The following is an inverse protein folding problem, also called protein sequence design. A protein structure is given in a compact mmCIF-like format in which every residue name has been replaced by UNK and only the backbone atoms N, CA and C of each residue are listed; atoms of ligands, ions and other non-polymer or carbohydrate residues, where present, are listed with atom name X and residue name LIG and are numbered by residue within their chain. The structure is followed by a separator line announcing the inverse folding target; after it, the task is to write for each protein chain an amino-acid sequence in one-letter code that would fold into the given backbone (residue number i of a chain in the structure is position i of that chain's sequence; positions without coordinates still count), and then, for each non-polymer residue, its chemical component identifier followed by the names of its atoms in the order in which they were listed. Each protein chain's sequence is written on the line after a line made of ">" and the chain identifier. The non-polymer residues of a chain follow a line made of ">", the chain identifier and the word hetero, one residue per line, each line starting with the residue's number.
data_IF_814745784569
#
_entry.id   IF_814745784569
#
_cell.length_a   1.000
_cell.length_b   1.000
_cell.length_c   1.000
_cell.angle_alpha   90.00
_cell.angle_beta   90.00
_cell.angle_gamma   90.00
#
_symmetry.space_group_name_H-M   'P 1'
#
loop_
_entity.id
_entity.type
_entity.pdbx_description
1 polymer ?
#
# COMPACT_ATOMS: atom_id res chain seq x y z
N UNK A 1 11.67 6.75 -7.95
CA UNK A 1 10.71 5.93 -7.06
C UNK A 1 9.54 6.35 -7.46
N UNK A 2 9.03 5.35 -7.02
CA UNK A 2 7.11 5.72 -7.48
C UNK A 2 6.60 6.37 -6.11
N UNK A 3 5.91 7.34 -6.98
CA UNK A 3 5.45 8.16 -6.33
C UNK A 3 3.76 7.90 -6.47
N UNK A 4 3.26 7.94 -5.50
CA UNK A 4 2.04 7.35 -5.13
C UNK A 4 0.97 8.47 -6.07
N UNK A 5 -0.14 8.23 -6.69
CA UNK A 5 -0.88 9.77 -6.94
C UNK A 5 -1.67 10.15 -6.05
N UNK A 6 -0.90 10.63 -5.08
CA UNK A 6 -1.40 11.49 -3.85
C UNK A 6 -2.03 12.87 -4.32
N UNK A 7 -2.82 13.15 -3.74
CA UNK A 7 -3.34 14.28 -3.83
C UNK A 7 -2.54 15.81 -3.94
N UNK A 8 -1.78 15.71 -3.24
CA UNK A 8 -0.63 16.92 -3.09
C UNK A 8 -0.05 17.46 -4.27
N UNK A 9 0.83 16.31 -4.77
CA UNK A 9 1.73 16.11 -6.06
C UNK A 9 0.76 16.25 -6.96
N UNK A 10 -0.39 15.48 -7.34
CA UNK A 10 -1.17 15.70 -8.83
C UNK A 10 -1.74 16.80 -8.59
N UNK A 11 -1.98 17.95 -7.30
CA UNK A 11 -2.91 19.14 -7.20
C UNK A 11 -1.95 19.83 -7.82
N UNK A 12 -0.52 19.86 -7.09
CA UNK A 12 0.36 20.77 -7.59
C UNK A 12 0.74 21.29 -9.05
N UNK A 13 0.33 19.44 -9.93
CA UNK A 13 1.15 20.04 -11.15
C UNK A 13 -0.22 20.88 -11.84
N UNK A 14 -1.30 19.82 -11.25
CA UNK A 14 -2.43 20.64 -11.88
C UNK A 14 -2.87 22.36 -12.10
N UNK A 15 -2.36 22.79 -10.96
CA UNK A 15 -2.80 24.37 -10.13
C UNK A 15 -1.67 24.92 -11.70
N UNK A 16 -0.15 24.22 -11.78
CA UNK A 16 0.58 25.03 -13.07
C UNK A 16 0.34 25.08 -14.08
N UNK A 17 -0.50 23.41 -14.10
CA UNK A 17 -0.44 23.29 -15.73
C UNK A 17 -1.79 23.67 -16.47
N UNK A 18 -2.95 23.50 -15.38
CA UNK A 18 -4.26 23.09 -15.95
C UNK A 18 -4.73 21.67 -16.67
N UNK A 19 -4.23 20.53 -16.32
CA UNK A 19 -4.17 18.88 -16.40
C UNK A 19 -3.48 18.35 -15.92
N UNK A 20 -3.86 16.99 -15.95
CA UNK A 20 -3.05 15.97 -15.42
C UNK A 20 -2.15 15.24 -15.78
N UNK A 21 -0.47 15.32 -15.17
CA UNK A 21 -0.10 14.27 -15.22
C UNK A 21 -0.23 13.16 -16.79
N UNK A 22 0.80 12.62 -17.48
CA UNK A 22 0.43 11.79 -17.91
C UNK A 22 0.93 10.65 -17.05
N UNK A 23 0.38 9.68 -16.42
CA UNK A 23 0.94 8.47 -15.33
C UNK A 23 1.15 6.96 -16.83
N UNK A 24 2.31 6.72 -16.38
CA UNK A 24 2.73 5.50 -17.53
C UNK A 24 3.62 4.75 -15.84
N UNK A 25 2.61 3.11 -16.22
CA UNK A 25 3.37 2.13 -15.42
C UNK A 25 4.30 1.18 -16.28
N UNK A 26 5.59 1.70 -15.36
CA UNK A 26 6.74 0.88 -15.88
C UNK A 26 7.20 -0.42 -15.19
N UNK A 27 6.89 -0.55 -13.91
CA UNK A 27 7.29 -2.04 -13.38
C UNK A 27 6.22 -2.36 -12.48
N UNK A 28 5.89 -3.60 -11.50
CA UNK A 28 5.29 -3.88 -10.28
C UNK A 28 6.26 -3.21 -9.19
N UNK A 29 6.02 -3.15 -8.21
CA UNK A 29 6.81 -3.03 -6.61
C UNK A 29 7.67 -3.83 -6.51
N UNK A 30 8.80 -3.91 -5.71
CA UNK A 30 9.13 -5.37 -5.48
C UNK A 30 8.61 -6.18 -4.58
N UNK A 31 8.50 -7.36 -4.22
CA UNK A 31 8.15 -8.13 -3.08
C UNK A 31 8.66 -8.42 -1.65
N UNK A 32 10.48 -9.18 -2.35
CA UNK A 32 11.23 -9.15 -0.94
C UNK A 32 12.54 -8.55 -2.21
N UNK A 33 12.98 -6.74 -1.45
CA UNK A 33 14.09 -6.75 -2.20
C UNK A 33 13.92 -5.38 -0.99
N UNK A 34 15.19 -5.22 -0.50
CA UNK A 34 15.46 -4.38 0.67
C UNK A 34 15.96 -3.11 -0.43
N UNK A 35 15.58 -2.26 0.49
CA UNK A 35 15.79 -0.93 -0.07
C UNK A 35 15.31 -0.41 -1.73
N UNK A 36 13.88 -1.04 -1.69
CA UNK A 36 13.10 -0.90 -3.08
C UNK A 36 11.64 -0.74 -2.41
N UNK A 37 10.96 -0.20 -3.75
CA UNK A 37 9.49 0.38 -3.01
C UNK A 37 8.60 -1.02 -3.27
N UNK A 38 9.03 -1.75 -1.95
CA UNK A 38 8.09 -2.98 -2.22
C UNK A 38 6.34 -2.82 -2.13
N UNK A 39 5.90 -3.69 -2.72
CA UNK A 39 4.24 -3.82 -1.66
C UNK A 39 4.36 -4.05 -0.41
N UNK A 40 2.96 -3.90 0.52
CA UNK A 40 2.75 -3.90 1.69
C UNK A 40 1.91 -5.47 1.80
N UNK A 41 2.19 -5.80 2.96
CA UNK A 41 1.48 -7.11 3.62
C UNK A 41 1.45 -6.99 5.15
N UNK A 42 -0.08 -7.35 5.23
CA UNK A 42 -0.61 -7.32 6.42
C UNK A 42 -0.18 -8.48 7.26
N UNK A 43 0.11 -8.68 8.61
CA UNK A 43 0.86 -9.79 9.73
C UNK A 43 -0.29 -9.69 10.78
N UNK A 44 -0.32 -11.26 11.06
CA UNK A 44 -1.09 -10.86 12.88
C UNK A 44 -0.11 -12.11 13.45
N UNK A 45 -0.68 -11.45 14.71
CA UNK A 45 0.58 -13.18 15.15
C UNK A 45 0.15 -14.55 15.22
N UNK A 46 1.01 -15.38 15.17
CA UNK A 46 1.35 -16.45 14.73
C UNK A 46 0.26 -17.50 15.18
N UNK A 47 -0.35 -17.06 16.42
CA UNK A 47 -1.60 -17.65 17.01
C UNK A 47 -2.74 -17.31 16.70
N UNK A 48 -2.81 -15.95 16.01
CA UNK A 48 -3.98 -15.80 15.54
C UNK A 48 -4.84 -16.50 14.81
N UNK A 49 -6.16 -16.85 15.30
CA UNK A 49 -7.19 -17.52 14.02
C UNK A 49 -7.25 -17.34 12.96
N UNK A 50 -7.37 -15.14 12.95
CA UNK A 50 -7.53 -14.59 11.26
C UNK A 50 -6.76 -14.99 10.00
N UNK A 51 -6.57 -15.91 9.01
CA UNK A 51 -5.70 -16.09 8.18
C UNK A 51 -6.07 -15.43 7.09
N UNK A 52 -7.04 -14.49 6.91
CA UNK A 52 -7.51 -13.86 5.26
C UNK A 52 -8.61 -12.81 6.26
N UNK A 53 -8.69 -11.59 5.20
CA UNK A 53 -9.32 -10.22 5.06
C UNK A 53 -9.64 -9.47 4.25
N UNK A 54 -10.43 -8.98 3.78
CA UNK A 54 -10.85 -8.21 3.09
C UNK A 54 -10.35 -6.12 2.94
N UNK A 55 -10.15 -5.77 2.07
CA UNK A 55 -10.06 -4.50 1.93
C UNK A 55 -10.93 -3.14 2.60
N UNK A 56 -12.26 -4.09 2.56
CA UNK A 56 -13.05 -3.27 3.71
C UNK A 56 -13.19 -3.99 5.21
N UNK A 57 -12.65 -4.94 5.64
CA UNK A 57 -12.57 -5.60 6.76
C UNK A 57 -11.01 -4.36 7.02
N UNK A 58 -10.03 -4.49 6.33
CA UNK A 58 -8.66 -3.58 6.25
C UNK A 58 -8.91 -2.08 7.15
N UNK A 59 -9.75 -1.23 6.38
CA UNK A 59 -10.09 -0.08 6.41
C UNK A 59 -11.12 0.09 7.61
N UNK A 60 -12.19 -0.87 8.40
CA UNK A 60 -12.50 -0.99 9.43
C UNK A 60 -11.71 -1.31 10.34
N UNK A 61 -10.81 -2.10 10.70
CA UNK A 61 -9.96 -2.15 12.08
C UNK A 61 -8.91 -0.59 11.70
N UNK A 62 -8.12 -0.49 10.68
CA UNK A 62 -7.01 0.66 10.91
C UNK A 62 -7.80 2.19 10.71
N UNK A 63 -8.96 2.00 10.05
CA UNK A 63 -9.72 3.42 9.84
C UNK A 63 -10.20 3.98 10.70
N UNK A 64 -10.70 5.01 10.73
CA UNK A 64 -11.88 5.69 11.71
C UNK A 64 -12.96 6.58 10.70
N UNK A 65 -13.95 6.46 11.07
CA UNK A 65 -15.75 7.06 10.47
C UNK A 65 -14.73 8.26 9.85
N UNK A 66 -15.53 8.60 8.81
CA UNK A 66 -15.38 9.46 7.65
C UNK A 66 -16.62 9.89 6.92
N UNK A 67 -17.36 11.03 6.96
CA UNK A 67 -18.58 11.35 5.59
C UNK A 67 -18.12 11.40 4.38
N UNK A 68 -16.79 11.12 3.81
CA UNK A 68 -16.73 11.08 2.35
C UNK A 68 -14.66 10.97 2.25
N UNK A 69 -14.43 10.84 1.02
CA UNK A 69 -13.09 10.97 0.72
C UNK A 69 -13.09 11.71 -0.84
N UNK A 70 -11.95 12.04 -0.87
CA UNK A 70 -11.42 12.68 -2.20
C UNK A 70 -10.63 11.13 -3.08
N UNK A 71 -11.39 11.01 -4.61
CA UNK A 71 -11.55 10.70 -5.32
C UNK A 71 -10.66 11.90 -6.40
N UNK A 72 -9.19 11.56 -6.90
CA UNK A 72 -8.96 12.68 -7.65
C UNK A 72 -8.86 14.04 -6.98
N UNK A 73 -9.32 15.13 -7.29
CA UNK A 73 -10.14 16.28 -7.02
C UNK A 73 -11.52 16.51 -6.14
N UNK A 74 -12.15 15.75 -6.54
CA UNK A 74 -13.09 15.45 -6.31
C UNK A 74 -13.54 14.83 -4.77
N UNK A 75 -14.62 15.56 -4.16
CA UNK A 75 -15.04 15.52 -2.85
C UNK A 75 -15.84 14.06 -3.04
N UNK A 76 -16.37 12.83 -2.61
CA UNK A 76 -17.50 12.07 -2.68
C UNK A 76 -17.96 11.30 -1.30
N UNK A 77 -18.96 11.73 -1.09
CA UNK A 77 -19.84 10.89 0.01
C UNK A 77 -19.91 9.20 0.18
N UNK A 78 -19.60 8.62 -1.00
CA UNK A 78 -19.56 7.56 -1.52
C UNK A 78 -18.42 6.37 -0.82
N UNK A 79 -17.36 7.18 -0.51
CA UNK A 79 -16.56 6.61 0.13
C UNK A 79 -16.68 7.04 1.79
N UNK A 80 -17.44 7.15 2.24
CA UNK A 80 -17.79 7.56 3.40
C UNK A 80 -18.14 6.53 4.24
N UNK A 81 -17.97 6.05 5.69
CA UNK A 81 -18.03 5.22 6.42
C UNK A 81 -18.24 5.87 8.07
N UNK A 82 -19.44 4.95 8.55
CA UNK A 82 -20.15 5.37 9.72
C UNK A 82 -19.67 4.70 10.36
N UNK A 83 -19.63 5.10 12.08
CA UNK A 83 -18.88 4.07 12.97
C UNK A 83 -19.13 2.73 13.25
N UNK A 84 -20.55 2.55 13.11
CA UNK A 84 -20.77 1.17 12.65
C UNK A 84 -19.86 -0.31 11.60
N UNK A 85 -19.24 0.52 10.97
CA UNK A 85 -18.38 0.04 9.74
C UNK A 85 -16.99 -0.02 10.66
N UNK A 86 -16.63 1.24 11.89
CA UNK A 86 -15.35 0.33 12.55
C UNK A 86 -15.34 -0.94 13.31
N UNK A 87 -14.18 -1.74 12.82
CA UNK A 87 -13.93 -3.05 13.43
C UNK A 87 -12.76 -2.81 14.66
N UNK A 88 -13.40 -3.37 16.03
CA UNK A 88 -12.41 -3.27 17.17
C UNK A 88 -12.04 -4.28 17.79
N UNK A 89 -13.25 -4.95 18.17
CA UNK A 89 -12.81 -6.23 18.40
C UNK A 89 -12.62 -7.77 17.19
N UNK A 90 -11.53 -9.07 17.48
CA UNK A 90 -11.59 -10.02 17.15
C UNK A 90 -13.05 -10.61 16.86
N UNK A 91 -14.23 -10.13 17.37
CA UNK A 91 -15.27 -10.90 17.45
C UNK A 91 -16.39 -10.22 16.44
N UNK A 92 -16.08 -9.32 16.21
CA UNK A 92 -16.62 -8.46 14.86
C UNK A 92 -16.14 -9.16 13.68
N UNK A 93 -14.98 -9.54 13.51
CA UNK A 93 -15.09 -10.91 12.12
C UNK A 93 -14.99 -12.28 12.67
N UNK A 94 -16.03 -12.18 13.52
CA UNK A 94 -16.75 -14.11 13.95
C UNK A 94 -15.73 -15.27 14.43
N UNK A 95 -14.47 -14.33 15.19
CA UNK A 95 -14.45 -14.95 15.95
C UNK A 95 -14.98 -15.08 17.63
N UNK A 96 -14.92 -16.85 18.25
CA UNK A 96 -15.65 -16.32 19.50
C UNK A 96 -14.61 -16.96 20.46
N UNK A 97 -15.41 -17.20 21.29
CA UNK A 97 -14.70 -17.51 22.68
C UNK A 97 -13.60 -16.45 23.20
N UNK A 98 -12.59 -16.90 23.78
CA UNK A 98 -11.44 -15.82 24.26
C UNK A 98 -10.88 -14.99 23.26
N UNK A 99 -11.34 -14.77 22.28
CA UNK A 99 -11.09 -13.79 20.90
C UNK A 99 -12.40 -12.44 20.75
N UNK A 100 -13.76 -13.35 21.59
CA UNK A 100 -14.76 -12.73 21.21
C UNK A 100 -14.74 -11.08 21.38
N UNK A 101 -14.27 -10.37 22.90
CA UNK A 101 -14.36 -9.32 23.05
C UNK A 101 -12.73 -8.55 23.38
N UNK A 102 -12.00 -9.48 22.48
CA UNK A 102 -10.68 -9.11 22.71
C UNK A 102 -10.39 -7.42 21.64
N UNK A 103 -9.76 -6.55 22.21
CA UNK A 103 -9.76 -5.59 21.04
C UNK A 103 -8.50 -5.79 20.35
N UNK A 104 -8.44 -4.61 18.66
CA UNK A 104 -7.48 -5.25 18.11
C UNK A 104 -6.77 -4.16 18.26
N UNK A 105 -5.49 -4.43 18.73
CA UNK A 105 -3.51 -3.33 18.54
C UNK A 105 -3.44 -3.04 17.22
N UNK A 106 -3.31 -1.98 16.42
CA UNK A 106 -3.34 -1.38 15.29
C UNK A 106 -1.48 -1.40 15.23
N UNK A 107 -0.63 -1.79 14.36
CA UNK A 107 0.41 -0.94 13.99
C UNK A 107 1.08 -0.87 12.97
N UNK A 108 1.61 0.16 12.65
CA UNK A 108 2.15 -0.24 11.02
C UNK A 108 3.47 1.49 11.24
N UNK A 109 3.22 1.67 9.90
CA UNK A 109 4.76 3.28 8.81
C UNK A 109 4.41 4.18 9.97
N UNK A 110 4.66 5.15 10.36
CA UNK A 110 5.29 6.73 10.95
C UNK A 110 4.38 7.14 9.29
N UNK A 111 4.21 8.46 9.37
CA UNK A 111 3.76 9.46 8.42
C UNK A 111 5.03 8.86 7.19
N UNK A 112 5.14 8.50 6.20
CA UNK A 112 5.86 8.37 4.78
C UNK A 112 5.11 8.11 3.43
N UNK A 113 6.31 7.82 2.45
CA UNK A 113 5.44 7.30 1.16
C UNK A 113 4.86 6.14 1.50
N UNK A 114 5.22 5.03 2.34
CA UNK A 114 4.76 4.31 2.20
C UNK A 114 3.02 3.92 3.25
N UNK A 115 3.63 5.29 4.15
CA UNK A 115 1.84 5.12 4.65
C UNK A 115 1.00 5.40 4.00
N UNK A 116 1.40 6.78 3.03
CA UNK A 116 0.61 7.35 2.15
C UNK A 116 -0.21 6.34 1.30
N UNK A 117 0.52 5.37 0.63
CA UNK A 117 0.30 4.24 -0.18
C UNK A 117 -0.59 3.55 0.35
N UNK A 118 -0.74 2.69 1.71
CA UNK A 118 -1.37 2.37 2.60
C UNK A 118 -3.22 3.10 2.70
N UNK A 119 -2.94 4.66 3.24
CA UNK A 119 -3.89 5.38 3.16
C UNK A 119 -4.54 5.51 2.02
N UNK A 120 -4.02 5.36 1.16
CA UNK A 120 -4.49 5.60 -0.59
C UNK A 120 -5.66 4.08 -0.40
N UNK A 121 -4.75 3.02 -0.46
CA UNK A 121 -5.58 1.68 -1.08
C UNK A 121 -6.55 1.22 0.11
N UNK A 122 -6.42 1.27 1.34
CA UNK A 122 -7.41 0.99 2.36
C UNK A 122 -7.76 2.05 2.97
N UNK A 123 -7.59 3.49 3.12
CA UNK A 123 -7.88 4.27 3.92
C UNK A 123 -9.11 5.48 3.42
N UNK A 124 -8.82 4.89 1.78
CA UNK A 124 -9.46 6.02 0.50
C UNK A 124 -9.07 8.05 1.00
N UNK A 125 -7.90 7.50 0.88
CA UNK A 125 -6.97 8.54 1.37
C UNK A 125 -7.50 9.71 2.22
N UNK A 126 -8.02 8.93 3.20
CA UNK A 126 -8.42 9.68 4.32
C UNK A 126 -7.48 9.92 5.51
N UNK A 127 -7.42 11.14 6.04
CA UNK A 127 -6.47 10.96 7.06
C UNK A 127 -7.06 10.43 8.20
N UNK A 128 -8.05 9.79 8.37
CA UNK A 128 -8.42 8.99 9.55
C UNK A 128 -8.08 7.43 9.77
N UNK A 129 -7.25 7.57 10.92
CA UNK A 129 -6.84 6.62 11.56
C UNK A 129 -7.30 6.13 12.64
N UNK A 130 -7.58 4.84 13.05
CA UNK A 130 -8.19 4.45 13.96
C UNK A 130 -6.95 5.06 15.72
N UNK A 131 -7.64 5.49 16.70
CA UNK A 131 -7.20 6.29 17.66
C UNK A 131 -5.99 5.44 18.45
N UNK A 132 -6.25 3.87 18.04
CA UNK A 132 -4.92 2.69 18.93
C UNK A 132 -3.79 2.70 17.47
N UNK A 133 -3.65 3.24 16.95
CA UNK A 133 -2.47 2.94 15.94
C UNK A 133 -1.58 3.28 16.40
N UNK A 134 -0.73 2.48 16.56
CA UNK A 134 0.87 2.81 16.61
C UNK A 134 1.76 2.48 15.77
N UNK A 135 2.48 3.99 15.55
CA UNK A 135 3.37 4.30 14.39
C UNK A 135 4.42 3.93 14.81
N UNK A 136 5.34 3.67 13.02
CA UNK A 136 7.04 3.02 13.56
C UNK A 136 7.64 3.43 12.73
N UNK A 137 9.14 4.57 12.68
CA UNK A 137 9.37 4.44 11.86
C UNK A 137 10.51 3.26 11.31
N UNK A 138 10.60 3.65 9.51
CA UNK A 138 11.47 2.50 8.88
C UNK A 138 13.31 3.34 9.53
N UNK A 139 14.08 1.75 9.56
CA UNK A 139 15.19 2.42 10.00
C UNK A 139 16.13 3.31 9.12
N UNK A 140 16.91 4.15 9.29
CA UNK A 140 17.39 4.92 8.20
C UNK A 140 16.69 6.46 8.03
N UNK A 141 15.65 5.60 7.86
CA UNK A 141 14.12 7.26 7.12
C UNK A 141 14.69 8.33 8.32
N UNK A 142 14.91 9.79 7.65
CA UNK A 142 14.88 10.67 8.49
C UNK A 142 13.40 11.03 8.52
N UNK A 143 12.96 11.14 9.71
CA UNK A 143 11.69 11.95 9.88
C UNK A 143 11.20 13.25 9.45
N UNK A 144 10.20 13.97 8.61
CA UNK A 144 10.50 15.36 8.84
C UNK A 144 9.31 15.43 9.70
N UNK A 145 9.57 15.79 11.01
CA UNK A 145 8.92 17.00 11.81
C UNK A 145 9.64 15.76 13.08
N UNK A 146 10.50 16.25 14.31
CA UNK A 146 10.59 15.56 15.53
C UNK A 146 9.89 15.31 15.67
N UNK A 147 8.79 14.16 16.39
CA UNK A 147 8.12 13.48 17.10
C UNK A 147 8.74 12.73 17.33
N UNK A 148 9.69 13.08 18.81
CA UNK A 148 10.64 11.90 19.33
C UNK A 148 10.01 10.60 20.42
N UNK A 149 8.42 11.10 20.60
CA UNK A 149 7.58 9.27 20.86
C UNK A 149 7.99 8.84 19.75
N UNK A 150 7.43 9.13 18.24
CA UNK A 150 8.01 8.08 17.13
C UNK A 150 9.45 7.34 17.51
N UNK A 151 10.22 8.02 17.52
CA UNK A 151 11.78 7.74 17.60
C UNK A 151 12.01 6.40 18.64
N UNK A 152 11.27 6.86 19.73
CA UNK A 152 11.34 6.07 20.80
C UNK A 152 11.17 4.54 20.85
N UNK A 153 10.19 4.49 20.13
CA UNK A 153 9.41 3.41 19.99
C UNK A 153 9.90 1.80 18.82
N UNK A 154 11.48 2.68 18.39
CA UNK A 154 11.80 1.62 17.92
C UNK A 154 11.53 1.81 16.31
N UNK A 155 12.00 1.22 15.13
CA UNK A 155 11.89 0.55 14.11
C UNK A 155 10.89 -0.21 14.09
N UNK A 156 10.53 -0.58 12.15
CA UNK A 156 9.37 -1.96 11.68
C UNK A 156 10.09 -2.84 12.24
N UNK A 157 11.34 -3.38 12.25
CA UNK A 157 11.57 -4.71 12.99
C UNK A 157 11.35 -4.85 14.30
N UNK A 158 11.75 -3.87 15.10
CA UNK A 158 11.53 -4.03 16.48
C UNK A 158 9.95 -3.88 16.62
N UNK A 159 9.06 -2.96 15.74
CA UNK A 159 7.20 -2.99 15.93
C UNK A 159 7.02 -4.95 15.57
N UNK A 160 7.68 -5.59 14.78
CA UNK A 160 6.95 -6.69 14.53
C UNK A 160 7.96 -7.53 15.71
N UNK A 161 8.90 -7.38 15.75
CA UNK A 161 9.72 -8.93 16.62
C UNK A 161 9.51 -8.77 18.17
N UNK A 162 9.33 -7.30 19.07
CA UNK A 162 8.94 -7.20 20.11
C UNK A 162 7.60 -6.80 20.10
N UNK A 163 6.25 -6.31 19.48
CA UNK A 163 5.57 -5.62 19.52
C UNK A 163 4.77 -6.46 19.16
N UNK A 164 4.19 -6.71 17.83
CA UNK A 164 3.95 -7.80 17.11
C UNK A 164 3.32 -9.04 17.78
N UNK A 165 4.98 -9.69 17.32
CA UNK A 165 5.30 -11.29 18.11
C UNK A 165 4.88 -11.80 19.32
N UNK A 166 4.55 -10.75 20.10
CA UNK A 166 4.19 -10.79 21.82
C UNK A 166 2.82 -10.54 21.98
N UNK A 167 1.66 -9.78 21.05
CA UNK A 167 0.87 -9.34 21.11
C UNK A 167 -0.20 -10.14 20.17
N UNK A 168 -0.82 -11.33 20.98
CA UNK A 168 -1.94 -12.07 20.29
C UNK A 168 -2.86 -11.39 19.77
N UNK A 169 -3.06 -10.07 20.23
CA UNK A 169 -4.62 -9.54 19.49
C UNK A 169 -4.34 -8.15 18.85
N UNK A 170 -2.95 -7.91 18.37
CA UNK A 170 -2.05 -7.42 17.31
C UNK A 170 -2.49 -7.67 15.80
N UNK A 171 -2.52 -6.39 15.11
CA UNK A 171 -2.20 -6.75 13.91
C UNK A 171 -1.35 -5.39 13.37
N UNK A 172 -0.76 -6.13 12.19
CA UNK A 172 0.34 -4.80 11.35
C UNK A 172 0.41 -4.84 10.03
N UNK A 173 0.55 -3.59 9.76
CA UNK A 173 1.07 -3.70 8.43
C UNK A 173 2.53 -3.70 7.72
N UNK A 174 3.24 -3.96 6.81
CA UNK A 174 4.77 -3.46 6.36
C UNK A 174 5.04 -3.92 5.20
N UNK A 175 6.16 -3.89 4.82
CA UNK A 175 6.85 -5.06 3.79
C UNK A 175 7.63 -5.78 4.18
N UNK A 176 7.67 -7.13 3.37
CA UNK A 176 8.83 -8.36 3.83
C UNK A 176 9.78 -8.61 4.22
N UNK A 177 10.57 -7.41 3.94
CA UNK A 177 12.29 -7.43 4.24
C UNK A 177 12.39 -7.53 5.49
N UNK A 178 11.01 -6.18 6.39
CA UNK A 178 11.29 -6.05 7.57
C UNK A 178 10.30 -6.89 8.11
N UNK A 179 10.01 -8.16 7.79
CA UNK A 179 9.07 -9.08 8.31
C UNK A 179 10.27 -10.40 8.48
N UNK A 180 11.27 -10.77 7.89
CA UNK A 180 11.71 -11.80 7.64
C UNK A 180 12.76 -12.09 8.79
N UNK A 181 12.66 -13.68 9.20
CA UNK A 181 13.70 -13.71 10.15
C UNK A 181 12.63 -14.13 11.40
N UNK A 182 11.53 -13.31 11.40
CA UNK A 182 10.68 -13.36 12.86
C UNK A 182 9.75 -14.42 12.82
N UNK A 183 9.60 -15.44 13.59
CA UNK A 183 9.08 -16.46 14.23
C UNK A 183 7.26 -16.37 14.80
N UNK A 184 7.48 -15.13 15.14
CA UNK A 184 6.10 -15.01 16.07
C UNK A 184 4.90 -14.59 15.29
N UNK A 185 5.18 -13.96 13.75
CA UNK A 185 3.89 -13.64 12.89
C UNK A 185 3.99 -14.33 11.62
N UNK A 186 2.74 -14.35 11.39
CA UNK A 186 2.64 -14.52 9.81
C UNK A 186 1.90 -13.70 8.78
N UNK A 187 1.40 -13.67 7.73
CA UNK A 187 0.98 -13.06 6.45
C UNK A 187 -0.25 -13.20 6.63
N UNK A 188 -1.22 -12.22 6.11
CA UNK A 188 -3.30 -12.68 6.19
C UNK A 188 -3.08 -12.56 4.32
N UNK A 189 -3.46 -13.34 3.75
CA UNK A 189 -4.22 -13.44 2.86
C UNK A 189 -5.33 -12.56 2.58
N UNK A 190 -5.74 -11.38 1.58
CA UNK A 190 -6.42 -10.59 1.05
C UNK A 190 -7.23 -10.61 0.29
N UNK A 191 -8.22 -9.72 -0.13
CA UNK A 191 -9.50 -10.31 -0.71
C UNK A 191 -10.09 -8.36 -1.60
N UNK A 192 -10.11 -8.11 -2.73
CA UNK A 192 -10.15 -6.64 -2.88
C UNK A 192 -11.51 -6.69 -2.63
N UNK A 193 -12.10 -7.09 -2.52
CA UNK A 193 -13.69 -6.96 -2.25
C UNK A 193 -14.32 -8.13 -1.05
N UNK A 194 -15.29 -7.92 -0.32
CA UNK A 194 -16.21 -8.99 0.02
C UNK A 194 -16.98 -9.88 -0.66
N UNK A 195 -16.67 -11.33 -0.33
CA UNK A 195 -16.73 -12.44 -1.10
C UNK A 195 -15.98 -12.53 -2.78
N UNK A 196 -15.08 -11.96 -2.65
CA UNK A 196 -13.95 -11.95 -3.60
C UNK A 196 -13.02 -12.93 -2.98
N UNK A 197 -12.55 -13.31 -4.17
CA UNK A 197 -10.94 -14.44 -4.04
C UNK A 197 -9.80 -13.38 -3.32
N UNK A 198 -9.46 -14.90 -2.14
CA UNK A 198 -8.34 -14.11 -1.33
C UNK A 198 -7.01 -14.81 -1.77
N UNK A 199 -6.46 -13.85 -1.88
CA UNK A 199 -4.49 -14.06 -2.26
C UNK A 199 -3.57 -14.25 -1.31
N UNK A 200 -2.71 -14.90 -1.29
CA UNK A 200 -1.66 -14.92 -0.26
C UNK A 200 -0.28 -13.89 -0.42
N UNK A 201 0.03 -13.33 0.10
CA UNK A 201 1.42 -12.80 -0.60
C UNK A 201 2.08 -13.39 -0.86
N UNK A 202 2.61 -12.92 -2.35
CA UNK A 202 3.78 -14.09 -3.00
C UNK A 202 4.59 -13.15 -4.09
N UNK A 203 5.52 -13.45 -4.70
CA UNK A 203 5.54 -12.56 -5.78
C UNK A 203 5.21 -12.41 -6.63
N UNK A 204 4.47 -14.08 -7.11
CA UNK A 204 3.20 -13.90 -7.80
C UNK A 204 2.23 -13.38 -7.92
N UNK A 205 1.79 -13.10 -7.13
CA UNK A 205 -0.11 -12.21 -6.39
C UNK A 205 0.38 -11.04 -6.68
N UNK A 206 1.46 -10.15 -6.20
CA UNK A 206 2.48 -9.36 -6.59
C UNK A 206 2.51 -8.90 -7.79
N UNK A 207 3.36 -9.56 -8.61
CA UNK A 207 3.71 -9.58 -9.84
C UNK A 207 1.77 -9.51 -11.51
N UNK A 208 1.54 -10.51 -10.43
CA UNK A 208 -0.22 -10.30 -11.32
C UNK A 208 -1.75 -9.41 -10.91
N UNK A 209 -0.87 -8.61 -9.76
CA UNK A 209 -1.66 -7.63 -9.30
C UNK A 209 -2.90 -8.28 -8.43
N UNK A 210 -3.27 -9.53 -8.39
CA UNK A 210 -3.95 -9.97 -7.22
C UNK A 210 -4.05 -10.10 -5.99
N UNK A 211 -2.94 -9.48 -5.78
CA UNK A 211 -2.95 -9.53 -3.95
C UNK A 211 -2.72 -7.60 -4.09
N UNK A 212 -4.34 -7.38 -3.24
CA UNK A 212 -4.32 -5.80 -3.76
C UNK A 212 -3.71 -4.88 -3.05
N UNK A 213 -2.86 -5.22 -2.42
CA UNK A 213 -1.37 -4.43 -1.62
C UNK A 213 -0.21 -4.35 -2.68
N UNK A 214 -0.33 -4.82 -3.63
CA UNK A 214 0.42 -4.90 -4.25
C UNK A 214 1.05 -3.58 -5.46
N UNK A 215 2.42 -2.77 -4.93
CA UNK A 215 2.20 -1.49 -5.44
C UNK A 215 3.07 -1.51 -6.80
N UNK A 216 3.14 -0.50 -7.28
CA UNK A 216 3.40 0.13 -9.14
C UNK A 216 4.69 0.96 -9.12
N UNK A 217 5.44 1.41 -9.85
CA UNK A 217 6.46 2.16 -10.17
C UNK A 217 6.08 2.83 -11.67
N UNK A 218 5.52 3.92 -11.32
CA UNK A 218 5.17 5.40 -11.90
C UNK A 218 6.09 5.71 -12.81
N UNK A 219 6.39 6.52 -14.43
CA UNK A 219 6.74 7.65 -14.57
C UNK A 219 5.46 8.47 -14.55
N UNK A 220 5.72 9.77 -14.21
CA UNK A 220 5.07 11.06 -14.54
C UNK A 220 5.83 12.17 -15.67
N UNK A 221 4.73 11.84 -17.18
CA UNK A 221 5.20 13.04 -18.04
C UNK A 221 4.14 14.70 -18.03
N UNK A 222 4.82 15.85 -18.00
CA UNK A 222 3.97 16.49 -18.61
C UNK A 222 3.71 16.52 -20.03
N UNK A 223 2.25 16.18 -20.54
CA UNK A 223 2.14 15.93 -21.92
C UNK A 223 0.72 16.87 -22.02
N UNK A 224 0.77 18.37 -22.72
CA UNK A 224 -0.49 18.67 -23.13
C UNK A 224 -1.41 18.05 -23.59
N UNK A 225 -2.64 18.34 -23.00
CA UNK A 225 -4.20 17.36 -23.83
C UNK A 225 -4.59 17.31 -25.19
N UNK A 226 -3.93 16.59 -25.94
CA UNK A 226 -3.67 16.27 -27.45
C UNK A 226 -2.80 16.50 -28.32
N UNK A 227 -1.36 16.58 -27.21
CA UNK A 227 -0.32 16.63 -27.97
C UNK A 227 0.57 15.50 -28.13
N UNK A 228 1.14 15.24 -28.57
CA UNK A 228 2.24 14.02 -29.36
C UNK A 228 3.14 13.98 -27.88
N UNK A 229 3.47 12.80 -27.38
CA UNK A 229 5.24 12.79 -26.74
C UNK A 229 6.08 13.08 -27.50
N UNK A 230 6.76 14.02 -26.85
CA UNK A 230 8.42 14.13 -27.49
C UNK A 230 8.77 12.82 -27.63
N UNK A 231 9.79 12.70 -29.28
CA UNK A 231 9.90 11.56 -29.63
C UNK A 231 11.22 10.62 -29.06
N UNK A 232 11.83 11.55 -28.27
CA UNK A 232 12.92 10.90 -27.55
C UNK A 232 12.21 10.08 -26.51
N UNK A 233 10.79 10.88 -25.44
CA UNK A 233 10.47 10.00 -24.52
C UNK A 233 9.87 9.35 -25.05
N UNK A 234 9.13 9.12 -25.91
CA UNK A 234 8.21 8.01 -26.06
C UNK A 234 9.21 6.48 -26.83
N UNK A 235 10.58 7.02 -27.48
CA UNK A 235 10.98 5.84 -27.52
C UNK A 235 12.14 5.42 -26.16
N UNK A 236 12.34 6.08 -25.06
CA UNK A 236 12.92 5.53 -24.10
C UNK A 236 11.96 4.97 -23.15
N UNK A 237 10.27 5.38 -23.18
CA UNK A 237 9.19 4.33 -22.77
C UNK A 237 8.92 3.28 -23.64
N UNK A 238 9.28 3.13 -25.06
CA UNK A 238 9.12 1.95 -25.93
C UNK A 238 9.80 1.29 -25.55
N UNK A 239 10.93 1.06 -25.04
CA UNK A 239 12.84 0.76 -24.86
C UNK A 239 12.29 -0.10 -23.31
N UNK A 240 11.64 0.71 -22.03
CA UNK A 240 11.36 0.47 -20.69
C UNK A 240 10.39 -0.57 -20.72
N UNK A 241 9.17 -0.32 -21.85
CA UNK A 241 8.39 -1.48 -21.66
C UNK A 241 8.18 -2.69 -22.64
N UNK A 242 9.41 -2.44 -23.67
CA UNK A 242 9.79 -3.89 -23.95
C UNK A 242 10.44 -5.10 -23.33
N UNK A 243 9.98 -5.97 -24.14
CA UNK A 243 10.84 -7.50 -23.59
C UNK A 243 12.01 -7.06 -22.70
N UNK A 244 13.03 -6.11 -23.66
CA UNK A 244 14.14 -6.06 -23.07
C UNK A 244 14.40 -5.24 -21.83
N UNK A 245 13.29 -4.08 -21.57
CA UNK A 245 13.92 -3.41 -20.54
C UNK A 245 13.06 -3.86 -19.37
N UNK A 246 12.26 -4.54 -19.61
CA UNK A 246 11.43 -5.85 -18.19
C UNK A 246 12.36 -6.74 -17.72
N UNK A 247 13.36 -7.19 -18.60
CA UNK A 247 14.61 -7.73 -18.14
C UNK A 247 15.57 -7.04 -17.06
N UNK A 248 15.98 -5.79 -17.60
CA UNK A 248 16.56 -4.90 -16.84
C UNK A 248 15.91 -4.71 -15.53
N UNK A 249 14.73 -4.43 -15.41
CA UNK A 249 13.71 -3.90 -14.44
C UNK A 249 13.90 -5.54 -13.26
N UNK A 250 13.75 -6.69 -13.79
CA UNK A 250 14.13 -7.55 -13.22
C UNK A 250 14.94 -7.67 -12.03
N UNK A 251 16.43 -7.37 -13.10
CA UNK A 251 17.67 -7.41 -12.25
C UNK A 251 17.54 -6.32 -11.61
N UNK A 252 17.12 -5.38 -11.35
CA UNK A 252 17.25 -4.62 -10.23
C UNK A 252 16.38 -4.86 -9.02
N UNK A 253 15.64 -5.76 -9.04
CA UNK A 253 14.97 -6.44 -7.51
C UNK A 253 13.30 -6.01 -8.08
N UNK A 254 13.12 -5.37 -8.90
CA UNK A 254 11.21 -4.89 -8.94
C UNK A 254 10.86 -6.40 -9.61
N UNK A 255 9.30 -6.38 -9.69
CA UNK A 255 9.22 -7.15 -10.85
C UNK A 255 8.25 -6.65 -12.26
N UNK A 256 8.81 -7.09 -13.06
CA UNK A 256 8.15 -7.10 -14.46
C UNK A 256 6.97 -7.26 -14.38
N UNK A 257 5.94 -6.13 -15.52
CA UNK A 257 5.04 -6.04 -15.65
C UNK A 257 4.89 -7.57 -16.59
N UNK A 258 3.66 -7.93 -16.49
CA UNK A 258 2.82 -8.59 -17.17
C UNK A 258 2.98 -8.32 -18.68
N UNK A 259 3.20 -9.00 -19.45
CA UNK A 259 2.92 -8.61 -21.15
C UNK A 259 1.23 -7.67 -21.92
N UNK A 260 0.50 -7.96 -20.98
CA UNK A 260 -0.89 -7.39 -20.98
C UNK A 260 -1.08 -6.50 -20.64
N UNK A 261 -0.26 -5.90 -19.17
CA UNK A 261 0.04 -4.53 -18.80
C UNK A 261 1.16 -3.72 -19.64
N UNK A 262 2.11 -4.24 -20.32
CA UNK A 262 2.56 -3.61 -21.21
C UNK A 262 2.82 -2.82 -21.89
N UNK A 263 1.46 -3.87 -22.99
CA UNK A 263 1.14 -3.60 -24.04
C UNK A 263 0.26 -2.49 -24.32
N UNK A 264 -0.75 -2.51 -22.85
CA UNK A 264 -1.82 -1.74 -22.35
C UNK A 264 -0.82 0.01 -22.21
N UNK A 265 0.44 -0.15 -21.42
CA UNK A 265 1.23 1.35 -21.49
C UNK A 265 1.21 1.70 -22.60
N UNK A 266 1.48 0.90 -23.50
CA UNK A 266 2.33 1.06 -24.59
C UNK A 266 1.24 1.94 -25.80
N UNK A 267 0.36 1.12 -25.69
CA UNK A 267 -0.96 2.07 -26.30
C UNK A 267 -1.41 3.68 -25.83
N UNK A 268 -0.83 3.86 -24.69
CA UNK A 268 -1.03 5.23 -23.84
C UNK A 268 0.01 6.33 -24.22
N UNK A 269 1.18 5.89 -25.07
CA UNK A 269 1.94 6.36 -25.18
C UNK A 269 1.65 7.06 -26.93
N UNK A 270 0.50 6.46 -27.86
CA UNK A 270 0.62 6.95 -28.88
C UNK A 270 -0.64 8.31 -29.05
#
# INVERSE_FOLDING_TARGET
>A
DGAEPIITETLSFYEVYGYHATQITVATGAYDAEGRSNGLIVFVHKDNPISRLTMRQLDGIFGAERNGALRGFKWTMEDGRGPEGNIRTWGQLGLSGEWANKAIQTYGHAPSGTARFFQWKVLRNSGKWNSNYREYVETGSKMIGDDDRVAQRGGLKHMLANELANDRYGIAWTVLPQAQGIAGIKPVALASADGGEYYEPSAKSFQDRTYPLARSIYIYLNRPPGQPLEAKIAEFLRYVLSRDGQQLVAKTGYLPLTASLAHEQLGQLQ
#
